data_IF_294356392023
#
_entry.id   IF_294356392023
#
_cell.length_a   1.000
_cell.length_b   1.000
_cell.length_c   1.000
_cell.angle_alpha   90.00
_cell.angle_beta   90.00
_cell.angle_gamma   90.00
#
_symmetry.space_group_name_H-M   'P 1'
#
loop_
_entity.id
_entity.type
_entity.pdbx_description
1 polymer ?
#
# COMPACT_ATOMS: atom_id res chain seq x y z
N UNK A 1 5.64 -25.25 20.42
CA UNK A 1 6.36 -23.51 20.40
C UNK A 1 5.47 -22.89 19.39
N UNK A 2 5.79 -23.34 18.07
CA UNK A 2 5.26 -22.67 16.61
C UNK A 2 3.22 -22.18 17.22
N UNK A 3 2.91 -23.11 17.54
CA UNK A 3 1.50 -22.31 18.21
C UNK A 3 1.44 -21.48 19.21
N UNK A 4 1.85 -21.02 19.89
CA UNK A 4 2.20 -20.50 21.10
C UNK A 4 2.37 -18.87 20.55
N UNK A 5 3.66 -18.83 19.71
CA UNK A 5 4.07 -18.09 19.30
C UNK A 5 2.94 -17.13 17.63
N UNK A 6 2.09 -18.45 17.03
CA UNK A 6 1.06 -18.11 16.46
C UNK A 6 0.34 -17.02 17.05
N UNK A 7 -0.15 -17.70 18.46
CA UNK A 7 -1.64 -17.44 18.71
C UNK A 7 -0.98 -15.79 19.57
N UNK A 8 0.36 -15.36 19.68
CA UNK A 8 0.86 -14.29 20.26
C UNK A 8 0.71 -13.19 19.44
N UNK A 9 0.96 -13.78 18.08
CA UNK A 9 1.02 -12.81 17.22
C UNK A 9 -0.10 -11.95 17.00
N UNK A 10 -1.09 -13.09 16.66
CA UNK A 10 -2.60 -12.86 16.42
C UNK A 10 -3.28 -12.03 17.57
N UNK A 11 -2.88 -12.01 18.53
CA UNK A 11 -3.19 -11.36 19.92
C UNK A 11 -2.48 -10.02 19.98
N UNK A 12 -1.60 -10.04 19.28
CA UNK A 12 -1.08 -8.53 19.30
C UNK A 12 -1.79 -7.66 18.75
N UNK A 13 -1.84 -8.71 17.05
CA UNK A 13 -2.49 -8.22 16.16
C UNK A 13 -4.21 -7.35 16.60
N UNK A 14 -4.47 -7.95 17.43
CA UNK A 14 -6.23 -7.46 17.70
C UNK A 14 -5.75 -6.76 19.03
N UNK A 15 -4.78 -6.76 19.42
CA UNK A 15 -4.77 -5.57 20.10
C UNK A 15 -4.36 -3.90 19.56
N UNK A 16 -3.29 -3.96 18.15
CA UNK A 16 -2.99 -3.07 17.57
C UNK A 16 -4.55 -2.17 17.08
N UNK A 17 -5.43 -3.76 16.48
CA UNK A 17 -6.67 -3.09 15.82
C UNK A 17 -7.48 -2.56 16.96
N UNK A 18 -7.28 -3.26 18.00
CA UNK A 18 -8.34 -2.55 19.09
C UNK A 18 -7.75 -0.90 19.22
N UNK A 19 -6.67 -1.19 19.50
CA UNK A 19 -6.07 0.41 19.66
C UNK A 19 -6.35 1.35 18.54
N UNK A 20 -6.60 1.17 17.74
CA UNK A 20 -6.52 1.77 16.41
C UNK A 20 -7.90 2.95 16.43
N UNK A 21 -8.77 1.69 16.16
CA UNK A 21 -10.47 1.54 16.78
C UNK A 21 -10.60 2.37 17.57
N UNK A 22 -10.36 2.46 18.98
CA UNK A 22 -10.67 3.30 19.89
C UNK A 22 -10.00 4.53 20.08
N UNK A 23 -8.57 4.37 19.17
CA UNK A 23 -8.26 6.34 18.79
C UNK A 23 -9.49 7.05 17.94
N UNK A 24 -9.03 6.15 16.55
CA UNK A 24 -10.03 6.25 15.52
C UNK A 24 -11.56 7.19 16.13
N UNK A 25 -12.22 6.60 16.74
CA UNK A 25 -13.07 6.83 17.19
C UNK A 25 -13.67 7.91 18.21
N UNK A 26 -12.27 7.82 19.06
CA UNK A 26 -12.19 9.04 20.05
C UNK A 26 -11.74 10.29 19.21
N UNK A 27 -11.05 10.85 18.27
CA UNK A 27 -10.51 11.58 17.57
C UNK A 27 -11.43 11.78 16.34
N UNK A 28 -12.46 10.80 15.97
CA UNK A 28 -13.06 11.25 14.97
C UNK A 28 -14.79 12.25 15.68
N UNK A 29 -14.94 11.29 17.14
CA UNK A 29 -16.26 12.13 17.43
C UNK A 29 -15.85 13.55 18.13
N UNK A 30 -14.34 13.62 18.58
CA UNK A 30 -13.99 14.71 18.73
C UNK A 30 -14.31 16.16 17.62
N UNK A 31 -13.20 15.66 16.73
CA UNK A 31 -13.63 16.45 15.21
C UNK A 31 -14.96 16.56 14.78
N UNK A 32 -16.02 15.45 15.04
CA UNK A 32 -17.05 15.81 14.65
C UNK A 32 -18.04 16.88 15.57
N UNK A 33 -17.58 17.23 17.10
CA UNK A 33 -18.23 18.17 17.83
C UNK A 33 -17.41 19.68 17.60
N UNK A 34 -15.70 19.61 16.72
CA UNK A 34 -15.72 20.67 16.05
C UNK A 34 -16.29 21.53 15.25
N UNK A 35 -17.14 20.73 14.05
CA UNK A 35 -17.68 20.80 13.43
C UNK A 35 -17.28 20.66 12.38
N UNK A 36 -16.25 19.70 12.02
CA UNK A 36 -15.58 19.12 10.57
C UNK A 36 -16.24 18.18 10.16
N UNK A 37 -17.23 18.07 10.05
CA UNK A 37 -18.04 17.40 9.19
C UNK A 37 -17.26 16.17 8.99
N UNK A 38 -17.36 15.82 7.50
CA UNK A 38 -16.95 14.75 6.96
C UNK A 38 -15.16 14.16 6.90
N UNK A 39 -14.73 15.19 7.63
CA UNK A 39 -13.17 15.77 7.48
C UNK A 39 -12.82 15.34 8.99
N UNK A 40 -14.01 14.87 10.00
CA UNK A 40 -14.08 14.30 11.46
C UNK A 40 -13.62 12.52 11.38
N UNK A 41 -13.94 12.19 10.51
CA UNK A 41 -13.97 10.72 9.80
C UNK A 41 -12.96 10.30 8.83
N UNK A 42 -12.50 11.07 7.98
CA UNK A 42 -11.27 10.85 7.37
C UNK A 42 -9.81 11.02 7.53
N UNK A 43 -10.04 12.26 8.45
CA UNK A 43 -8.53 12.42 8.89
C UNK A 43 -8.40 11.33 9.72
N UNK A 44 -9.12 11.13 10.57
CA UNK A 44 -8.18 9.83 11.57
C UNK A 44 -8.22 8.63 10.89
N UNK A 45 -8.82 8.44 10.61
CA UNK A 45 -8.82 6.95 9.27
C UNK A 45 -7.18 7.25 8.39
N UNK A 46 -6.61 7.78 7.74
CA UNK A 46 -5.35 8.67 7.27
C UNK A 46 -4.63 8.39 8.27
N UNK A 47 -4.38 8.68 9.29
CA UNK A 47 -3.68 8.79 10.12
C UNK A 47 -3.55 7.19 10.82
N UNK A 48 -4.39 6.68 11.52
CA UNK A 48 -3.96 4.91 11.46
C UNK A 48 -4.16 4.50 10.29
N UNK A 49 -4.53 4.36 8.88
CA UNK A 49 -3.71 3.72 7.61
C UNK A 49 -2.59 4.15 7.39
N UNK A 50 -1.60 5.41 7.89
CA UNK A 50 -0.59 5.68 7.58
C UNK A 50 0.13 5.22 8.62
N UNK A 51 -0.10 5.02 10.05
CA UNK A 51 0.25 4.50 10.70
C UNK A 51 0.67 2.83 10.99
N UNK A 52 -0.22 1.96 10.36
CA UNK A 52 -0.76 0.59 9.82
C UNK A 52 0.47 0.40 8.66
N UNK A 53 0.76 1.13 7.73
CA UNK A 53 1.51 1.50 6.49
C UNK A 53 2.55 1.41 7.17
N UNK A 54 2.92 2.52 7.77
CA UNK A 54 4.68 2.51 8.52
C UNK A 54 5.29 1.42 8.77
N UNK A 55 4.08 0.68 9.99
CA UNK A 55 4.48 -0.29 10.86
C UNK A 55 4.22 -1.41 10.24
N UNK A 56 3.96 -1.49 9.47
CA UNK A 56 3.84 -2.59 8.25
C UNK A 56 5.99 -2.88 7.02
N UNK A 57 5.97 -1.67 6.89
CA UNK A 57 7.35 -1.46 6.28
C UNK A 57 8.47 -1.83 7.20
N UNK A 58 8.32 -1.04 8.39
CA UNK A 58 9.34 -1.10 9.40
C UNK A 58 9.72 -3.14 10.05
N UNK A 59 8.29 -3.58 10.07
CA UNK A 59 8.20 -4.99 10.27
C UNK A 59 8.70 -5.70 8.97
N UNK A 60 8.51 -5.44 8.31
CA UNK A 60 8.76 -6.68 6.58
C UNK A 60 10.36 -6.55 6.60
N UNK A 61 10.52 -8.19 6.49
CA UNK A 61 11.53 -8.71 6.60
C UNK A 61 12.29 -8.25 5.11
N UNK A 62 13.33 -8.25 4.60
CA UNK A 62 14.40 -8.00 3.90
C UNK A 62 14.44 -6.49 3.01
N UNK A 63 13.29 -5.68 3.74
CA UNK A 63 13.36 -4.46 3.45
C UNK A 63 14.82 -3.49 3.64
N UNK A 64 14.51 -2.54 2.59
CA UNK A 64 16.22 -1.51 2.79
C UNK A 64 15.83 -1.26 3.94
N UNK A 65 17.31 -0.84 4.93
CA UNK A 65 17.74 -0.02 6.56
C UNK A 65 17.38 1.51 6.21
N UNK A 66 17.05 1.90 4.61
CA UNK A 66 16.90 3.30 4.59
C UNK A 66 15.43 3.58 4.90
N UNK A 67 14.71 2.52 4.23
CA UNK A 67 13.04 2.57 3.90
C UNK A 67 12.77 2.46 4.95
N UNK A 68 13.48 1.23 6.16
CA UNK A 68 12.65 1.56 7.32
C UNK A 68 13.09 2.60 8.55
N UNK A 69 14.14 3.23 8.10
CA UNK A 69 14.60 4.64 8.85
C UNK A 69 13.58 5.31 8.45
N UNK A 70 13.34 5.34 7.39
CA UNK A 70 12.08 6.49 7.12
C UNK A 70 11.33 6.44 7.28
N UNK A 71 10.40 4.91 7.31
CA UNK A 71 9.12 4.45 7.54
C UNK A 71 9.40 4.86 9.64
N UNK A 72 10.14 4.64 9.99
CA UNK A 72 10.56 4.86 11.62
C UNK A 72 10.07 6.23 11.83
N UNK A 73 10.96 7.92 11.03
CA UNK A 73 10.26 9.08 11.21
C UNK A 73 9.29 9.51 10.58
N UNK A 74 8.66 8.82 9.75
CA UNK A 74 7.27 9.39 9.11
C UNK A 74 6.22 8.76 10.61
N UNK A 75 6.53 7.42 11.03
CA UNK A 75 5.53 6.82 12.18
C UNK A 75 6.14 7.94 13.66
N UNK A 76 7.03 7.86 14.32
CA UNK A 76 7.27 8.67 14.67
C UNK A 76 6.38 10.58 14.75
N UNK A 77 6.76 11.15 13.71
CA UNK A 77 5.12 12.74 13.09
C UNK A 77 3.77 12.17 13.53
N UNK A 78 3.24 10.73 13.11
CA UNK A 78 1.96 10.71 12.70
C UNK A 78 1.70 10.18 14.00
N UNK A 79 2.81 9.36 15.00
CA UNK A 79 1.91 8.76 16.59
C UNK A 79 2.11 10.41 17.16
N UNK A 80 2.96 11.05 16.80
CA UNK A 80 3.12 12.47 18.10
C UNK A 80 2.28 13.73 17.56
N UNK A 81 1.16 13.39 15.99
CA UNK A 81 0.37 14.31 15.87
C UNK A 81 -0.79 13.32 16.94
N UNK A 82 -0.89 12.53 16.20
CA UNK A 82 -2.20 11.61 16.90
C UNK A 82 -2.25 11.45 18.38
N UNK A 83 -1.17 11.50 18.96
CA UNK A 83 -1.58 11.74 20.37
C UNK A 83 -1.71 12.84 21.07
N UNK A 84 -1.13 14.13 20.38
CA UNK A 84 -1.44 15.91 20.71
C UNK A 84 -3.07 15.34 20.59
N UNK A 85 -3.93 15.00 19.02
CA UNK A 85 -5.34 15.29 18.75
C UNK A 85 -6.13 14.76 19.83
N UNK A 86 -5.13 13.14 20.30
CA UNK A 86 -5.96 12.52 21.36
C UNK A 86 -5.84 13.24 22.67
N UNK A 87 -5.20 13.93 23.18
CA UNK A 87 -4.90 15.11 23.87
C UNK A 87 -5.43 16.05 23.98
N UNK A 88 -5.75 16.95 22.86
CA UNK A 88 -6.69 18.00 22.77
C UNK A 88 -8.38 17.50 23.23
N UNK A 89 -8.48 15.98 22.91
CA UNK A 89 -10.00 15.61 23.23
C UNK A 89 -10.52 16.46 23.89
N UNK A 90 -11.77 16.70 24.40
CA UNK A 90 -12.91 16.77 25.37
C UNK A 90 -12.81 15.58 26.38
N UNK A 91 -12.72 16.03 27.77
CA UNK A 91 -12.35 14.60 28.44
C UNK A 91 -11.83 14.69 30.18
N UNK A 92 -12.21 14.05 31.06
CA UNK A 92 -11.27 14.06 32.22
C UNK A 92 -9.99 14.04 31.72
N UNK A 93 -8.89 15.07 32.62
CA UNK A 93 -7.40 15.17 32.57
C UNK A 93 -6.51 13.22 32.42
N UNK A 94 -7.29 12.34 33.31
CA UNK A 94 -6.50 10.87 33.09
C UNK A 94 -7.19 10.20 32.45
N UNK A 95 -8.33 10.43 31.66
CA UNK A 95 -8.73 9.89 30.03
C UNK A 95 -7.94 10.11 28.78
N UNK A 96 -8.00 11.54 29.48
CA UNK A 96 -7.43 12.20 27.97
C UNK A 96 -5.51 11.60 27.71
N UNK A 97 -4.72 11.68 28.54
CA UNK A 97 -3.71 11.12 29.32
C UNK A 97 -3.86 9.53 28.58
N UNK A 98 -4.71 8.49 28.84
CA UNK A 98 -4.85 7.39 28.75
C UNK A 98 -5.08 6.93 27.41
N UNK A 99 -5.58 7.94 26.27
CA UNK A 99 -5.35 7.75 24.61
C UNK A 99 -4.26 8.05 23.93
N UNK A 100 -4.05 9.10 24.47
CA UNK A 100 -2.30 9.57 23.81
C UNK A 100 -1.23 8.73 24.36
N UNK A 101 -1.48 8.06 25.60
CA UNK A 101 -0.59 7.21 25.80
C UNK A 101 -0.91 5.83 25.31
N UNK A 102 -1.91 5.10 25.16
CA UNK A 102 -2.36 4.03 24.23
C UNK A 102 -1.72 4.44 22.56
N UNK A 103 -1.89 5.93 22.09
CA UNK A 103 -1.43 5.49 20.87
C UNK A 103 0.23 6.09 20.61
N UNK A 104 0.79 6.47 22.14
CA UNK A 104 2.22 6.93 22.10
C UNK A 104 2.84 5.30 22.56
N UNK A 105 1.74 4.35 22.91
CA UNK A 105 2.08 2.51 23.10
C UNK A 105 2.53 1.72 21.85
N UNK A 106 1.70 2.48 20.21
CA UNK A 106 2.06 1.71 19.17
C UNK A 106 3.53 2.38 18.77
N UNK A 107 4.11 3.07 19.04
CA UNK A 107 5.47 3.67 18.81
C UNK A 107 6.57 2.86 19.77
N UNK A 108 6.02 2.88 20.86
CA UNK A 108 7.10 2.01 22.06
C UNK A 108 7.32 0.32 21.68
N UNK A 109 5.72 0.26 21.01
CA UNK A 109 6.13 -1.37 20.69
C UNK A 109 6.94 -1.99 19.75
N UNK A 110 7.01 -0.58 18.72
CA UNK A 110 8.11 -0.94 17.66
C UNK A 110 9.42 -0.82 17.99
N UNK A 111 9.65 0.22 18.67
CA UNK A 111 11.37 0.96 19.46
C UNK A 111 11.35 -0.29 20.17
N UNK A 112 10.42 -1.18 21.05
CA UNK A 112 11.10 -2.97 21.70
C UNK A 112 11.16 -4.22 20.61
N UNK A 113 10.39 -4.25 19.73
CA UNK A 113 10.08 -4.89 18.57
C UNK A 113 11.37 -4.14 17.70
N UNK A 114 12.23 -3.71 17.13
CA UNK A 114 13.23 -3.40 16.74
C UNK A 114 14.67 -3.57 17.83
N UNK A 115 14.75 -3.10 18.62
CA UNK A 115 15.55 -3.35 19.98
C UNK A 115 15.59 -5.25 20.33
N UNK A 116 14.62 -6.17 20.91
CA UNK A 116 14.16 -7.31 20.77
C UNK A 116 14.25 -7.58 19.64
N UNK A 117 15.16 -7.56 18.55
CA UNK A 117 15.26 -8.55 16.81
C UNK A 117 15.05 -9.82 17.33
N UNK A 118 14.14 -10.78 17.43
CA UNK A 118 13.96 -12.04 17.54
C UNK A 118 15.16 -11.76 16.51
N UNK A 119 16.09 -13.17 17.05
CA UNK A 119 17.37 -13.51 16.43
C UNK A 119 16.75 -14.91 15.00
N UNK A 120 16.36 -14.15 14.14
CA UNK A 120 16.14 -14.87 12.80
C UNK A 120 16.85 -15.55 12.71
N UNK A 121 17.91 -15.10 12.70
CA UNK A 121 19.35 -16.13 11.92
C UNK A 121 19.71 -16.82 13.17
N UNK A 122 19.59 -17.23 14.44
CA UNK A 122 19.39 -18.00 15.48
C UNK A 122 18.21 -18.40 15.33
N UNK A 123 16.93 -18.77 14.81
CA UNK A 123 16.08 -19.39 14.70
C UNK A 123 15.91 -19.94 13.23
N UNK A 124 16.91 -19.53 12.31
CA UNK A 124 17.06 -20.17 11.31
C UNK A 124 18.08 -21.00 11.01
N UNK A 125 19.54 -20.49 12.02
CA UNK A 125 20.21 -21.81 12.53
C UNK A 125 19.71 -23.05 12.94
N UNK A 126 18.77 -22.43 14.15
CA UNK A 126 18.16 -23.97 14.95
C UNK A 126 17.04 -24.53 14.13
N UNK A 127 16.33 -24.07 12.88
CA UNK A 127 15.94 -24.96 12.23
C UNK A 127 16.46 -25.51 11.01
N UNK A 128 17.30 -25.19 10.35
CA UNK A 128 18.87 -25.75 9.53
C UNK A 128 19.31 -26.58 10.49
N UNK A 129 19.65 -26.47 11.74
CA UNK A 129 20.04 -27.53 12.52
C UNK A 129 19.43 -29.01 12.97
N UNK A 130 18.15 -28.33 13.13
CA UNK A 130 17.31 -29.60 13.60
C UNK A 130 16.62 -30.23 12.40
N UNK A 131 16.85 -29.77 11.32
CA UNK A 131 16.29 -30.08 9.62
C UNK A 131 17.78 -30.86 9.66
N UNK A 132 18.70 -30.73 9.77
CA UNK A 132 20.15 -31.65 9.97
C UNK A 132 20.35 -32.51 10.39
N UNK A 133 20.17 -32.71 11.63
CA UNK A 133 19.98 -33.71 12.55
C UNK A 133 18.82 -34.54 12.33
N UNK A 134 17.90 -34.07 11.66
CA UNK A 134 16.96 -34.84 11.37
C UNK A 134 17.02 -35.66 10.22
N UNK A 135 17.46 -35.21 9.27
CA UNK A 135 17.54 -36.15 7.68
C UNK A 135 19.37 -35.69 7.12
N UNK A 136 20.24 -36.27 8.00
CA UNK A 136 21.40 -36.64 7.02
C UNK A 136 20.99 -37.09 5.99
N UNK A 137 20.83 -36.53 4.66
CA UNK A 137 21.18 -37.60 3.18
C UNK A 137 20.57 -38.30 2.45
N UNK A 138 18.87 -37.76 2.90
CA UNK A 138 17.82 -38.48 2.27
C UNK A 138 18.13 -38.11 1.19
N UNK A 139 18.28 -38.57 0.19
CA UNK A 139 18.40 -37.96 -1.34
C UNK A 139 16.55 -38.84 -1.46
N UNK A 140 16.07 -37.53 -2.29
CA UNK A 140 14.55 -37.42 -2.92
C UNK A 140 14.57 -38.96 -3.77
N UNK A 141 13.50 -39.82 -3.63
CA UNK A 141 13.64 -40.74 -4.22
C UNK A 141 13.39 -40.22 -6.14
N UNK A 142 14.32 -40.76 -7.44
CA UNK A 142 14.26 -40.33 -8.37
C UNK A 142 13.10 -39.92 -8.86
N UNK A 143 12.32 -40.75 -9.15
CA UNK A 143 10.49 -40.29 -9.41
C UNK A 143 9.83 -39.13 -9.33
N UNK A 144 10.22 -39.29 -7.54
CA UNK A 144 9.54 -37.84 -6.85
C UNK A 144 10.25 -36.44 -7.34
N UNK A 145 11.72 -36.66 -7.79
CA UNK A 145 12.50 -35.69 -8.37
C UNK A 145 11.91 -34.96 -9.61
N UNK A 146 11.48 -36.59 -10.40
CA UNK A 146 11.21 -36.45 -12.17
C UNK A 146 9.93 -35.29 -12.22
N UNK A 147 9.19 -36.02 -11.10
CA UNK A 147 7.69 -35.83 -11.23
C UNK A 147 7.36 -33.94 -10.68
N UNK A 148 8.65 -33.71 -9.60
CA UNK A 148 8.35 -32.36 -9.28
C UNK A 148 8.93 -31.46 -10.00
N UNK A 149 9.91 -32.07 -10.77
CA UNK A 149 10.67 -31.17 -12.47
C UNK A 149 9.37 -31.14 -13.23
N UNK A 150 8.53 -32.25 -13.67
CA UNK A 150 7.87 -31.42 -14.47
C UNK A 150 6.60 -30.71 -14.28
N UNK A 151 6.14 -30.94 -13.20
CA UNK A 151 5.20 -29.89 -12.36
C UNK A 151 5.58 -28.28 -12.72
N UNK A 152 7.08 -28.14 -12.19
CA UNK A 152 7.70 -26.83 -11.77
C UNK A 152 8.12 -26.17 -14.12
N UNK A 153 8.17 -27.27 -14.47
CA UNK A 153 8.35 -27.13 -15.84
C UNK A 153 6.90 -26.74 -16.71
N UNK A 154 5.58 -27.47 -16.24
CA UNK A 154 4.39 -26.73 -16.58
C UNK A 154 3.88 -25.65 -16.09
N UNK A 155 4.27 -25.27 -14.85
CA UNK A 155 3.91 -23.98 -14.43
C UNK A 155 4.88 -23.29 -14.99
N UNK A 156 6.21 -23.27 -15.05
CA UNK A 156 6.75 -22.40 -16.02
C UNK A 156 6.27 -21.94 -17.54
N UNK A 157 6.12 -22.81 -18.04
CA UNK A 157 4.99 -22.38 -19.11
C UNK A 157 3.89 -21.44 -19.19
N UNK A 158 2.51 -22.31 -18.19
CA UNK A 158 1.79 -21.22 -17.97
C UNK A 158 2.39 -20.09 -17.85
N UNK A 159 3.36 -19.77 -16.74
CA UNK A 159 3.75 -18.65 -16.67
C UNK A 159 3.91 -17.94 -17.49
N UNK A 160 4.88 -18.48 -18.60
CA UNK A 160 5.56 -17.81 -20.01
C UNK A 160 4.38 -17.12 -20.74
N UNK A 161 3.43 -18.38 -20.68
CA UNK A 161 1.73 -18.30 -21.43
C UNK A 161 1.31 -16.96 -21.34
N UNK A 162 1.39 -16.71 -19.77
CA UNK A 162 0.57 -15.57 -19.66
C UNK A 162 1.16 -14.41 -20.08
N UNK A 163 2.51 -14.06 -19.84
CA UNK A 163 3.24 -13.11 -20.16
C UNK A 163 3.40 -12.62 -21.46
N UNK A 164 2.93 -13.58 -22.27
CA UNK A 164 2.74 -13.66 -23.64
C UNK A 164 1.66 -12.88 -24.16
N UNK A 165 0.30 -13.58 -23.28
CA UNK A 165 -1.10 -12.92 -23.70
C UNK A 165 -1.18 -11.38 -23.13
N UNK A 166 -0.46 -11.08 -21.97
CA UNK A 166 -0.65 -9.76 -21.54
C UNK A 166 -0.29 -8.88 -22.24
N UNK A 167 1.50 -9.50 -22.89
CA UNK A 167 2.04 -8.55 -24.01
C UNK A 167 1.14 -8.40 -25.19
N UNK A 168 0.35 -9.03 -25.80
CA UNK A 168 -0.30 -8.98 -27.10
C UNK A 168 -1.38 -8.06 -26.56
N UNK A 169 -2.43 -7.81 -25.56
CA UNK A 169 -3.16 -7.20 -24.93
C UNK A 169 -2.54 -6.07 -24.94
N UNK A 170 -1.60 -5.80 -24.31
CA UNK A 170 -1.02 -4.20 -24.22
C UNK A 170 -0.75 -3.39 -25.75
N UNK A 171 0.17 -4.43 -26.91
CA UNK A 171 0.23 -4.08 -28.32
C UNK A 171 -1.13 -3.71 -28.78
N UNK A 172 -2.09 -4.27 -28.80
CA UNK A 172 -3.62 -4.55 -29.11
C UNK A 172 -4.22 -2.77 -28.80
N UNK A 173 -4.03 -2.89 -27.41
CA UNK A 173 -4.57 -1.34 -26.37
C UNK A 173 -3.96 -0.48 -27.08
N UNK A 174 -2.35 -0.71 -27.43
CA UNK A 174 -1.87 0.89 -28.04
C UNK A 174 -2.00 1.14 -29.48
N UNK A 175 -2.49 -0.03 -29.93
CA UNK A 175 -2.46 0.04 -32.23
C UNK A 175 -4.49 0.77 -31.97
N UNK A 176 -5.57 0.80 -30.53
CA UNK A 176 -6.19 1.23 -30.58
C UNK A 176 -6.58 2.48 -30.22
N UNK A 177 -5.57 2.52 -29.11
CA UNK A 177 -5.35 4.24 -28.91
C UNK A 177 -4.49 5.17 -30.35
N UNK A 178 -3.88 4.26 -31.04
CA UNK A 178 -3.46 5.23 -32.01
C UNK A 178 -4.12 5.48 -33.01
N UNK A 179 -4.90 4.26 -33.37
CA UNK A 179 -6.06 4.75 -34.10
C UNK A 179 -6.79 5.63 -33.92
N UNK A 180 -7.47 5.95 -32.48
CA UNK A 180 -8.05 6.72 -31.99
C UNK A 180 -8.01 8.32 -32.03
N UNK A 181 -6.39 8.13 -31.91
CA UNK A 181 -5.56 9.32 -32.19
C UNK A 181 -5.42 9.82 -33.57
N UNK A 182 -5.18 9.52 -34.32
CA UNK A 182 -5.18 9.29 -35.64
C UNK A 182 -6.37 9.88 -36.61
N UNK A 183 -7.92 9.65 -35.57
CA UNK A 183 -9.19 9.84 -36.57
C UNK A 183 -9.40 11.84 -35.53
N UNK A 184 -9.13 11.55 -34.10
CA UNK A 184 -8.71 12.40 -33.89
C UNK A 184 -8.22 13.57 -34.38
N UNK A 185 -7.06 13.48 -35.05
CA UNK A 185 -6.37 14.39 -35.92
C UNK A 185 -7.32 14.69 -37.25
N UNK A 186 -7.54 13.74 -37.44
CA UNK A 186 -8.66 14.24 -38.91
C UNK A 186 -9.82 15.28 -39.11
N UNK A 187 -10.24 14.51 -37.77
CA UNK A 187 -11.91 15.51 -37.60
C UNK A 187 -11.38 17.12 -37.06
N UNK A 188 -9.99 17.24 -36.60
CA UNK A 188 -9.01 18.61 -36.05
C UNK A 188 -9.15 18.99 -38.00
N UNK A 189 -8.65 18.67 -38.57
CA UNK A 189 -7.76 19.12 -39.61
C UNK A 189 -9.20 19.72 -40.34
N UNK A 190 -10.36 18.50 -40.55
CA UNK A 190 -11.62 18.52 -41.14
C UNK A 190 -12.42 19.82 -40.65
N UNK A 191 -12.05 20.19 -38.99
CA UNK A 191 -12.89 21.62 -38.58
C UNK A 191 -11.53 22.60 -39.04
N UNK A 192 -10.62 22.55 -39.02
CA UNK A 192 -9.95 23.95 -39.09
C UNK A 192 -10.02 24.18 -40.71
N UNK A 193 -10.29 23.51 -41.78
CA UNK A 193 -10.68 23.71 -43.36
C UNK A 193 -11.99 24.62 -43.13
N UNK A 194 -13.28 23.73 -42.13
CA UNK A 194 -14.48 24.46 -42.39
C UNK A 194 -14.35 25.71 -41.85
N UNK A 195 -13.50 25.98 -40.66
CA UNK A 195 -13.58 27.05 -40.24
C UNK A 195 -12.85 28.31 -41.09
N UNK A 196 -11.91 28.05 -41.63
CA UNK A 196 -10.89 28.61 -42.95
C UNK A 196 -12.05 29.17 -43.82
N UNK A 197 -12.96 28.23 -44.09
CA UNK A 197 -14.00 28.37 -45.35
C UNK A 197 -15.02 29.23 -44.98
N UNK A 198 -15.64 29.44 -44.00
CA UNK A 198 -16.43 30.57 -43.63
C UNK A 198 -16.18 31.72 -43.32
N UNK A 199 -14.30 31.42 -42.76
CA UNK A 199 -13.57 32.73 -42.87
C UNK A 199 -13.54 33.93 -44.10
N UNK A 200 -13.75 32.86 -45.14
CA UNK A 200 -13.15 33.41 -46.06
C UNK A 200 -14.61 33.98 -47.16
N UNK A 201 -15.39 33.11 -46.52
CA UNK A 201 -16.80 33.71 -46.94
C UNK A 201 -17.44 35.09 -46.66
N UNK A 202 -17.01 34.95 -45.02
CA UNK A 202 -17.25 36.15 -44.19
C UNK A 202 -16.60 37.04 -45.05
N UNK A 203 -15.59 37.12 -45.43
CA UNK A 203 -14.06 38.38 -46.08
C UNK A 203 -15.09 38.20 -47.43
N UNK A 204 -15.71 37.99 -48.26
CA UNK A 204 -15.93 38.24 -49.17
C UNK A 204 -17.11 38.80 -49.07
N UNK A 205 -18.19 38.30 -48.23
CA UNK A 205 -19.69 39.37 -47.81
C UNK A 205 -19.19 40.59 -47.29
N UNK A 206 -18.27 40.97 -46.62
CA UNK A 206 -17.38 42.22 -45.90
C UNK A 206 -17.50 42.87 -46.93
N UNK A 207 -16.55 42.78 -48.06
CA UNK A 207 -15.80 43.19 -49.30
C UNK A 207 -17.32 43.35 -49.85
N UNK A 208 -18.36 42.93 -50.17
CA UNK A 208 -19.62 43.32 -50.93
C UNK A 208 -20.40 44.14 -50.21
N UNK A 209 -20.21 44.56 -49.19
CA UNK A 209 -21.13 45.78 -48.06
C UNK A 209 -19.92 47.22 -48.32
N UNK A 210 -19.10 47.26 -48.56
CA UNK A 210 -17.78 48.24 -48.78
C UNK A 210 -18.02 49.35 -49.70
N UNK A 211 -19.01 48.50 -51.24
CA UNK A 211 -18.88 49.54 -52.27
C UNK A 211 -20.67 49.89 -52.22
#
# INVERSE_FOLDING_TARGET
MLRAIRIIKRANGLILIGALTASYLHQAHYLATLGAGMFAWIVPAVFDLAMLSMLTITQTTGMAVDAKRAAMKILVVVVTISAAVNFAAPGPLGLRAIFALVVGLVAGVEWVAAKIRPDFAAIEEREVSVITEVRPGRKLDPEVARARAAKAAETRRAKQAAREAEDAARAQAARVRAARAAERARVRAAKDELDQFFDQERAVVGAHRAT
#
